data_IF_958633503572
#
_entry.id   IF_958633503572
#
_cell.length_a   1.000
_cell.length_b   1.000
_cell.length_c   1.000
_cell.angle_alpha   90.00
_cell.angle_beta   90.00
_cell.angle_gamma   90.00
#
_symmetry.space_group_name_H-M   'P 1'
#
loop_
_entity.id
_entity.type
_entity.pdbx_description
1 polymer ?
#
# COMPACT_ATOMS: atom_id res chain seq x y z
N UNK A 1 -72.63 -23.51 30.09
CA UNK A 1 -71.45 -22.46 30.12
C UNK A 1 -70.44 -22.87 28.79
N UNK A 2 -70.23 -22.27 27.86
CA UNK A 2 -69.13 -22.45 27.18
C UNK A 2 -68.36 -21.18 27.46
N UNK A 3 -66.76 -21.04 27.53
CA UNK A 3 -65.94 -19.84 27.61
C UNK A 3 -65.30 -19.94 26.63
N UNK A 4 -65.15 -18.95 25.48
CA UNK A 4 -64.71 -18.57 24.36
C UNK A 4 -63.21 -17.76 24.93
N UNK A 5 -62.29 -18.45 25.00
CA UNK A 5 -60.88 -17.70 25.50
C UNK A 5 -60.29 -17.28 23.94
N UNK A 6 -60.20 -15.73 23.90
CA UNK A 6 -59.67 -14.98 23.05
C UNK A 6 -58.15 -14.85 23.03
N UNK A 7 -57.16 -15.11 21.78
CA UNK A 7 -56.29 -14.76 21.77
C UNK A 7 -55.73 -13.75 21.25
N UNK A 8 -54.69 -12.55 22.02
CA UNK A 8 -54.42 -11.24 21.69
C UNK A 8 -53.35 -11.72 21.15
N UNK A 9 -53.11 -11.64 19.66
CA UNK A 9 -51.83 -11.57 19.16
C UNK A 9 -51.08 -10.38 19.09
N UNK A 10 -50.57 -10.11 19.85
CA UNK A 10 -49.38 -8.64 19.96
C UNK A 10 -48.59 -9.00 18.68
N UNK A 11 -48.73 -7.89 18.10
CA UNK A 11 -47.57 -7.67 16.44
C UNK A 11 -46.59 -7.14 16.86
N UNK A 12 -45.34 -7.79 17.30
CA UNK A 12 -44.09 -6.71 17.53
C UNK A 12 -43.76 -6.47 16.32
N UNK A 13 -43.95 -5.14 15.91
CA UNK A 13 -43.55 -4.07 14.83
C UNK A 13 -42.04 -3.82 15.42
N UNK A 14 -40.93 -4.64 14.68
CA UNK A 14 -39.54 -4.49 14.99
C UNK A 14 -39.74 -3.48 13.48
N UNK A 15 -39.38 -1.79 14.31
CA UNK A 15 -38.92 -1.20 13.33
C UNK A 15 -37.37 -1.13 12.81
N UNK A 16 -36.94 -2.05 11.73
CA UNK A 16 -35.53 -2.02 11.15
C UNK A 16 -34.78 -0.47 11.13
N UNK A 17 -34.16 0.11 11.87
CA UNK A 17 -33.81 1.09 11.66
C UNK A 17 -32.61 1.04 10.61
N UNK A 18 -32.99 1.36 9.41
CA UNK A 18 -32.12 1.62 8.02
C UNK A 18 -31.19 2.08 8.48
N UNK A 19 -30.05 1.94 8.96
CA UNK A 19 -29.08 2.74 8.72
C UNK A 19 -28.52 2.87 6.98
N UNK A 20 -28.61 4.27 6.37
CA UNK A 20 -28.03 4.24 5.07
C UNK A 20 -26.61 4.36 5.18
N UNK A 21 -26.17 3.38 5.00
CA UNK A 21 -24.42 3.13 4.72
C UNK A 21 -24.05 4.16 3.55
N UNK A 22 -23.10 4.94 4.06
CA UNK A 22 -22.46 5.77 2.81
C UNK A 22 -21.92 4.88 1.78
N UNK A 23 -22.78 5.43 0.58
CA UNK A 23 -21.73 5.03 -0.46
C UNK A 23 -21.22 3.06 -0.39
N UNK A 24 -21.73 2.31 -0.61
CA UNK A 24 -22.22 0.58 -0.60
C UNK A 24 -21.26 -0.37 -1.26
N UNK A 25 -20.90 0.16 -2.21
CA UNK A 25 -19.51 -0.27 -3.25
C UNK A 25 -17.85 -0.25 -2.25
N UNK A 26 -17.96 0.54 -1.32
CA UNK A 26 -16.50 0.75 -0.67
C UNK A 26 -16.27 -0.23 0.72
N UNK A 27 -17.30 -0.41 1.65
CA UNK A 27 -17.40 -1.16 2.39
C UNK A 27 -16.96 -2.98 2.12
N UNK A 28 -18.19 -3.02 1.19
CA UNK A 28 -18.12 -4.94 0.83
C UNK A 28 -16.79 -4.82 -0.35
N UNK A 29 -15.75 -3.61 -0.92
CA UNK A 29 -14.34 -3.79 -1.28
C UNK A 29 -13.19 -4.40 -0.30
N UNK A 30 -13.80 -3.38 0.60
CA UNK A 30 -12.51 -3.56 1.43
C UNK A 30 -12.66 -4.81 2.74
N UNK A 31 -14.29 -5.15 2.93
CA UNK A 31 -14.28 -6.23 3.11
C UNK A 31 -13.75 -7.56 1.89
N UNK A 32 -14.29 -7.34 0.80
CA UNK A 32 -13.82 -8.63 -0.12
C UNK A 32 -11.60 -9.08 -0.27
N UNK A 33 -11.79 -7.59 0.07
CA UNK A 33 -9.91 -7.28 -0.07
C UNK A 33 -9.26 -7.75 1.39
N UNK A 34 -9.81 -7.96 2.55
CA UNK A 34 -9.58 -8.27 3.83
C UNK A 34 -9.73 -9.75 3.94
N UNK A 35 -10.76 -10.57 3.39
CA UNK A 35 -10.57 -11.69 3.08
C UNK A 35 -9.46 -12.31 1.47
N UNK A 36 -9.07 -11.27 0.62
CA UNK A 36 -8.44 -11.48 -0.15
C UNK A 36 -7.59 -11.52 0.34
N UNK A 37 -6.60 -10.54 0.89
CA UNK A 37 -5.63 -10.32 2.18
C UNK A 37 -5.24 -11.31 2.70
N UNK A 38 -6.28 -11.87 3.60
CA UNK A 38 -6.40 -13.04 4.42
C UNK A 38 -5.70 -14.12 3.50
N UNK A 39 -5.98 -14.45 2.22
CA UNK A 39 -5.96 -15.20 1.28
C UNK A 39 -4.53 -15.44 0.58
N UNK A 40 -3.44 -14.10 0.88
CA UNK A 40 -2.71 -14.27 0.15
C UNK A 40 -2.51 -12.94 -0.77
N UNK A 41 -2.64 -12.01 -0.48
CA UNK A 41 -2.39 -10.66 -1.62
C UNK A 41 -0.81 -10.56 -0.86
N UNK A 42 0.45 -10.66 -1.72
CA UNK A 42 1.37 -10.00 -1.54
C UNK A 42 1.89 -8.66 -2.15
N UNK A 43 2.70 -7.84 -1.59
CA UNK A 43 3.24 -6.70 -2.19
C UNK A 43 4.01 -7.77 -2.94
N UNK A 44 4.58 -7.53 -4.90
CA UNK A 44 6.06 -7.86 -5.73
C UNK A 44 6.51 -7.67 -4.96
N UNK A 45 7.85 -7.97 -4.36
CA UNK A 45 9.08 -7.65 -4.57
C UNK A 45 9.45 -6.96 -6.33
N UNK A 46 10.61 -6.10 -6.35
CA UNK A 46 10.89 -5.00 -7.85
C UNK A 46 10.99 -6.63 -8.63
N UNK A 47 10.48 -6.51 -9.76
CA UNK A 47 10.60 -7.73 -11.08
C UNK A 47 10.62 -7.03 -12.31
N UNK A 48 12.02 -7.32 -12.86
CA UNK A 48 12.26 -6.82 -13.93
C UNK A 48 11.81 -8.54 -15.10
N UNK A 49 10.57 -8.23 -16.04
CA UNK A 49 10.32 -9.35 -16.58
C UNK A 49 11.11 -9.92 -17.31
N UNK A 50 11.42 -10.66 -18.07
CA UNK A 50 12.02 -10.63 -19.05
C UNK A 50 10.98 -11.06 -20.23
N UNK A 51 11.23 -10.01 -21.76
CA UNK A 51 10.11 -9.61 -22.73
C UNK A 51 9.43 -10.43 -23.38
N UNK A 52 9.49 -12.09 -22.79
CA UNK A 52 8.79 -13.13 -23.82
C UNK A 52 7.42 -13.22 -23.18
N UNK A 53 6.89 -13.11 -21.69
CA UNK A 53 5.65 -13.97 -21.34
C UNK A 53 4.81 -12.76 -20.57
N UNK A 54 5.57 -11.67 -20.29
CA UNK A 54 4.76 -10.76 -19.20
C UNK A 54 4.31 -9.20 -19.79
N UNK A 55 3.16 -8.70 -19.60
CA UNK A 55 2.52 -7.78 -20.43
C UNK A 55 3.22 -6.41 -19.10
N UNK A 56 3.99 -6.83 -18.13
CA UNK A 56 4.44 -5.93 -16.72
C UNK A 56 6.44 -6.04 -17.40
N UNK A 57 6.66 -5.23 -17.41
CA UNK A 57 8.12 -5.46 -17.51
C UNK A 57 8.84 -5.01 -16.17
N UNK A 58 8.10 -3.48 -15.50
CA UNK A 58 8.52 -3.05 -14.01
C UNK A 58 7.38 -3.15 -13.58
N UNK A 59 7.33 -3.29 -12.49
CA UNK A 59 6.10 -2.81 -11.48
C UNK A 59 6.19 -2.16 -10.66
N UNK A 60 7.31 -1.38 -10.38
CA UNK A 60 7.48 -0.37 -9.36
C UNK A 60 8.52 0.78 -10.47
N UNK A 61 7.85 2.12 -9.81
CA UNK A 61 8.16 3.07 -10.67
C UNK A 61 8.50 4.40 -9.27
N UNK A 62 9.57 4.70 -9.14
CA UNK A 62 10.43 6.14 -8.24
C UNK A 62 11.75 5.81 -7.90
N UNK A 63 12.03 6.02 -6.15
CA UNK A 63 13.30 5.53 -6.33
C UNK A 63 13.78 5.14 -5.83
N UNK A 64 14.94 4.45 -5.54
CA UNK A 64 15.60 3.19 -4.87
C UNK A 64 16.94 4.29 -4.97
N UNK A 65 17.56 3.81 -3.75
CA UNK A 65 19.03 3.66 -2.69
C UNK A 65 19.24 2.22 -2.71
N UNK A 66 21.14 2.37 -3.05
CA UNK A 66 21.47 0.98 -3.01
C UNK A 66 22.68 1.73 -2.02
N UNK A 67 22.53 0.31 -0.59
CA UNK A 67 23.86 0.75 -0.07
C UNK A 67 24.00 -0.20 1.02
N UNK A 68 24.03 0.24 2.33
CA UNK A 68 23.76 -0.71 3.73
C UNK A 68 23.35 -0.20 4.92
N UNK A 69 23.08 -1.11 5.83
CA UNK A 69 22.96 -0.49 7.18
C UNK A 69 21.83 0.24 7.22
N UNK A 70 20.70 0.61 6.21
CA UNK A 70 19.88 1.47 6.01
C UNK A 70 18.99 0.89 7.55
N UNK A 71 18.60 1.88 8.20
CA UNK A 71 18.04 1.87 9.17
C UNK A 71 16.13 2.65 9.16
N UNK A 72 15.85 3.68 8.58
CA UNK A 72 14.62 4.24 8.77
C UNK A 72 14.72 4.87 7.51
N UNK A 73 13.40 4.84 6.46
CA UNK A 73 12.84 5.35 5.74
C UNK A 73 12.02 6.31 5.67
N UNK A 74 11.21 7.38 5.30
CA UNK A 74 10.55 7.88 5.39
C UNK A 74 9.99 9.35 4.65
N UNK A 75 8.85 9.53 4.08
CA UNK A 75 8.61 10.85 3.20
C UNK A 75 6.61 11.20 3.44
N UNK A 76 6.49 11.99 2.93
CA UNK A 76 5.59 12.91 3.05
C UNK A 76 4.62 12.65 1.79
N UNK A 77 3.59 11.82 1.13
CA UNK A 77 2.92 11.69 -0.11
C UNK A 77 1.25 12.21 -0.01
N UNK A 78 1.03 12.82 -1.27
CA UNK A 78 0.11 13.43 -1.45
C UNK A 78 -0.91 12.14 -2.18
N UNK A 79 -2.04 12.57 -1.48
CA UNK A 79 -3.05 11.41 -2.12
C UNK A 79 -3.49 11.73 -3.49
N UNK A 80 -3.58 10.92 -4.35
CA UNK A 80 -3.86 11.67 -5.59
C UNK A 80 -5.52 11.45 -5.94
N UNK A 81 -6.31 11.86 -6.88
CA UNK A 81 -7.31 11.11 -7.52
C UNK A 81 -7.00 9.89 -8.22
N UNK A 82 -7.66 9.17 -8.30
CA UNK A 82 -7.64 7.80 -9.11
C UNK A 82 -8.67 7.63 -9.89
N UNK A 83 -8.70 6.86 -11.27
CA UNK A 83 -9.55 6.77 -12.21
C UNK A 83 -9.15 4.85 -12.57
N UNK A 84 -10.44 4.83 -13.51
CA UNK A 84 -9.59 3.08 -14.05
C UNK A 84 -10.87 2.13 -14.12
N UNK A 85 -11.47 2.58 -13.04
CA UNK A 85 -13.05 1.93 -12.49
C UNK A 85 -12.06 1.15 -10.95
N UNK A 86 -13.50 -0.33 -10.85
CA UNK A 86 -13.31 -0.60 -10.19
C UNK A 86 -12.43 -1.94 -9.37
N UNK A 87 -11.25 -2.16 -10.58
CA UNK A 87 -10.93 -3.20 -10.79
C UNK A 87 -9.40 -2.43 -10.71
N UNK A 88 -9.36 -1.28 -11.61
CA UNK A 88 -8.20 -0.78 -11.30
C UNK A 88 -7.30 -0.54 -9.92
N UNK A 89 -6.19 -0.33 -9.44
CA UNK A 89 -5.58 0.36 -8.51
C UNK A 89 -3.94 0.31 -8.61
N UNK A 90 -3.51 0.92 -7.62
CA UNK A 90 -1.77 1.66 -7.46
C UNK A 90 -2.11 1.70 -5.84
N UNK A 91 -0.24 2.01 -5.40
CA UNK A 91 0.11 2.12 -4.17
C UNK A 91 1.24 2.95 -4.12
N UNK A 92 1.58 3.48 -3.29
CA UNK A 92 2.62 4.28 -2.87
C UNK A 92 3.10 4.42 -1.70
N UNK A 93 4.27 3.88 -1.21
CA UNK A 93 4.89 3.89 -0.15
C UNK A 93 6.34 3.60 -0.14
N UNK A 94 6.83 3.71 1.03
CA UNK A 94 8.12 3.72 1.58
C UNK A 94 8.77 2.38 2.13
N UNK A 95 10.01 1.97 1.85
CA UNK A 95 10.44 0.94 2.24
C UNK A 95 12.13 0.65 2.12
N UNK A 96 12.58 -0.59 3.09
CA UNK A 96 13.36 -1.24 3.31
C UNK A 96 14.09 -2.77 2.97
N UNK A 97 15.01 -3.20 1.58
CA UNK A 97 15.09 -3.75 0.97
C UNK A 97 13.22 -4.27 0.03
N UNK A 98 13.85 -5.08 -1.08
CA UNK A 98 12.81 -5.51 -2.08
C UNK A 98 13.57 -5.52 -3.77
N UNK A 99 14.99 -4.30 -3.82
CA UNK A 99 15.20 -4.81 -5.03
C UNK A 99 16.66 -5.80 -4.86
N UNK A 100 17.77 -5.42 -4.35
CA UNK A 100 18.69 -5.74 -4.74
C UNK A 100 18.60 -7.43 -3.10
N UNK A 101 18.11 -6.88 -2.35
CA UNK A 101 17.35 -8.27 -1.43
C UNK A 101 16.18 -8.59 -1.31
N UNK A 102 15.92 -9.80 -1.64
CA UNK A 102 14.67 -10.41 -2.08
C UNK A 102 14.49 -11.56 -0.95
N UNK A 103 14.86 -11.22 0.25
CA UNK A 103 14.81 -11.88 1.32
C UNK A 103 13.53 -11.47 1.83
N UNK A 104 13.11 -10.37 2.19
CA UNK A 104 12.17 -9.30 2.85
C UNK A 104 11.83 -8.08 2.71
N UNK A 105 10.83 -7.39 2.98
CA UNK A 105 10.80 -5.63 2.87
C UNK A 105 10.24 -5.24 3.74
N UNK A 106 10.77 -4.53 4.43
CA UNK A 106 9.87 -3.54 5.62
C UNK A 106 9.10 -2.29 5.19
N UNK A 107 8.03 -2.56 4.75
CA UNK A 107 7.06 -1.71 4.28
C UNK A 107 5.90 -0.82 4.71
N UNK A 108 5.59 0.35 4.00
CA UNK A 108 4.27 1.47 4.75
C UNK A 108 3.56 1.62 3.52
N UNK A 109 2.48 1.90 3.16
CA UNK A 109 2.17 2.59 1.93
C UNK A 109 0.67 3.31 2.28
N UNK A 110 0.00 3.54 1.17
CA UNK A 110 -1.67 3.52 0.84
C UNK A 110 -1.88 3.49 -0.47
N UNK A 111 -2.62 2.82 -0.46
CA UNK A 111 -3.40 2.63 -1.76
C UNK A 111 -4.52 3.22 -2.51
N UNK A 112 -4.26 3.48 -3.99
CA UNK A 112 -5.71 4.51 -4.47
C UNK A 112 -6.73 3.51 -5.70
N UNK A 113 -7.37 3.09 -5.46
CA UNK A 113 -8.46 2.49 -6.26
C UNK A 113 -9.18 3.32 -7.32
N UNK A 114 -9.41 2.88 -9.01
CA UNK A 114 -10.32 3.74 -9.98
C UNK A 114 -11.33 3.94 -9.70
N UNK A 115 -11.93 3.88 -8.57
CA UNK A 115 -13.36 4.12 -7.96
C UNK A 115 -13.28 5.20 -6.56
N UNK A 116 -11.94 5.77 -6.55
CA UNK A 116 -11.76 6.92 -5.45
C UNK A 116 -11.99 6.15 -4.18
N UNK A 117 -11.79 4.86 -3.50
CA UNK A 117 -11.25 4.81 -2.54
C UNK A 117 -9.58 4.34 -2.36
N UNK A 118 -9.31 4.25 -0.97
CA UNK A 118 -8.32 4.68 -0.66
C UNK A 118 -7.75 3.56 1.33
N UNK A 119 -6.46 2.48 0.48
CA UNK A 119 -6.28 1.89 1.96
C UNK A 119 -5.35 2.79 2.61
N UNK A 120 -4.87 2.57 3.84
CA UNK A 120 -3.45 2.36 4.30
C UNK A 120 -3.17 1.29 5.09
N UNK A 121 -1.40 0.47 4.86
CA UNK A 121 -1.28 -0.78 5.03
C UNK A 121 0.35 -0.53 5.48
N UNK A 122 0.62 -1.57 6.12
CA UNK A 122 1.79 -2.02 6.26
C UNK A 122 2.07 -3.52 6.16
N UNK A 123 3.48 -4.02 5.35
CA UNK A 123 3.75 -5.57 5.72
C UNK A 123 5.05 -5.49 5.83
N UNK A 124 5.54 -6.55 6.29
CA UNK A 124 6.70 -7.25 6.26
C UNK A 124 7.04 -8.51 5.52
N UNK A 125 7.23 -7.88 4.26
CA UNK A 125 7.09 -9.25 3.13
C UNK A 125 8.75 -10.66 3.56
N UNK A 126 8.26 -11.30 3.45
CA UNK A 126 7.22 -12.56 2.36
C UNK A 126 5.76 -12.74 2.72
N UNK A 127 5.24 -12.04 4.23
CA UNK A 127 4.09 -12.00 4.80
C UNK A 127 3.09 -11.24 3.98
N UNK A 128 1.72 -11.25 4.18
CA UNK A 128 0.72 -10.55 3.41
C UNK A 128 0.58 -9.00 4.11
N UNK A 129 0.43 -7.95 3.26
CA UNK A 129 0.11 -6.53 3.59
C UNK A 129 -1.26 -7.03 4.58
N UNK A 130 -1.18 -5.79 5.54
CA UNK A 130 -2.34 -5.52 6.47
C UNK A 130 -2.94 -4.65 6.29
N UNK A 131 -4.14 -4.25 6.91
CA UNK A 131 -4.43 -2.97 6.61
C UNK A 131 -4.57 -2.34 8.04
N UNK A 132 -4.24 -0.98 7.81
CA UNK A 132 -4.53 -0.28 9.78
C UNK A 132 -5.66 0.15 9.70
N UNK A 133 -6.02 0.01 10.97
CA UNK A 133 -7.38 0.32 11.57
C UNK A 133 -7.02 1.42 12.34
N UNK A 134 -7.83 2.79 12.04
CA UNK A 134 -7.95 4.01 12.97
C UNK A 134 -7.06 4.77 12.33
N UNK A 135 -6.91 4.65 10.99
CA UNK A 135 -6.69 5.95 10.03
C UNK A 135 -7.94 6.04 8.84
N UNK A 136 -8.12 6.78 8.29
CA UNK A 136 -9.03 7.47 6.86
C UNK A 136 -8.10 7.82 6.17
N UNK A 137 -7.92 7.49 5.03
CA UNK A 137 -7.42 8.25 3.81
C UNK A 137 -8.76 8.70 2.86
N UNK A 138 -8.50 9.98 2.12
CA UNK A 138 -9.26 10.50 0.88
C UNK A 138 -8.34 11.72 0.09
N UNK A 139 -8.87 11.27 -1.32
CA UNK A 139 -8.01 12.16 -2.24
C UNK A 139 -7.96 13.52 -1.67
N UNK A 140 -6.33 13.93 -1.88
CA UNK A 140 -5.98 15.44 -1.47
C UNK A 140 -5.56 15.38 -0.16
N UNK A 141 -5.81 14.65 0.70
CA UNK A 141 -4.64 14.50 2.22
C UNK A 141 -2.93 13.97 2.01
N UNK A 142 -2.87 14.97 2.70
CA UNK A 142 -0.76 14.53 2.94
C UNK A 142 -0.69 13.25 3.75
N UNK A 143 -0.45 12.43 3.28
CA UNK A 143 0.43 11.34 4.36
C UNK A 143 1.78 10.73 4.73
N UNK A 144 1.87 11.15 5.88
CA UNK A 144 3.41 10.61 5.93
C UNK A 144 3.62 9.15 6.05
N UNK A 145 5.02 8.76 5.70
CA UNK A 145 4.77 7.35 5.81
C UNK A 145 6.06 7.01 6.47
N UNK A 146 6.35 6.28 7.09
CA UNK A 146 7.93 5.77 8.28
C UNK A 146 8.25 4.37 8.09
N UNK A 147 8.96 3.78 7.79
CA UNK A 147 9.92 2.77 8.56
C UNK A 147 11.06 2.83 9.10
N UNK A 148 11.43 1.52 10.39
CA UNK A 148 12.57 1.87 11.30
C UNK A 148 12.79 0.23 11.53
N UNK A 149 14.00 -0.20 10.93
CA UNK A 149 14.40 -1.09 10.47
C UNK A 149 15.40 -1.42 12.42
N UNK A 150 14.62 -2.21 13.59
CA UNK A 150 16.07 -2.32 14.69
C UNK A 150 16.45 -3.06 14.73
N UNK A 151 16.27 -4.31 13.88
CA UNK A 151 17.36 -5.20 13.63
C UNK A 151 16.98 -5.89 12.28
N UNK A 152 17.48 -6.71 11.79
CA UNK A 152 17.54 -7.46 10.36
C UNK A 152 15.77 -8.08 10.38
N UNK A 153 15.46 -8.33 11.49
CA UNK A 153 13.93 -9.26 11.82
C UNK A 153 13.18 -8.68 12.71
N UNK A 154 13.79 -6.84 12.88
CA UNK A 154 12.43 -6.10 13.60
C UNK A 154 12.47 -5.11 13.42
N UNK A 155 11.17 -4.32 13.42
CA UNK A 155 11.06 -2.81 13.48
C UNK A 155 9.61 -2.58 13.65
N UNK A 156 9.59 -1.66 12.62
CA UNK A 156 8.23 -0.75 12.69
C UNK A 156 7.69 -0.29 11.14
N UNK A 157 6.87 0.03 11.14
CA UNK A 157 5.78 0.75 9.70
C UNK A 157 5.02 1.53 10.78
N UNK A 158 4.84 2.97 10.23
CA UNK A 158 3.90 4.32 10.60
C UNK A 158 3.61 5.38 9.91
N UNK A 159 2.14 4.97 9.61
CA UNK A 159 1.39 5.96 8.58
C UNK A 159 1.34 7.09 9.75
N UNK A 160 1.03 8.18 8.94
CA UNK A 160 0.25 9.75 9.60
C UNK A 160 -0.53 10.69 8.63
N UNK A 161 -1.67 10.50 8.44
CA UNK A 161 -2.69 11.42 7.70
C UNK A 161 -2.39 13.06 8.71
N UNK A 162 -1.47 13.32 8.16
CA UNK A 162 -1.29 14.65 8.54
C UNK A 162 -2.47 16.00 7.99
N UNK A 163 -3.55 15.77 7.16
CA UNK A 163 -4.66 16.58 7.22
C UNK A 163 -5.56 16.30 8.00
N UNK A 164 -5.69 15.27 8.39
CA UNK A 164 -6.84 14.76 9.79
C UNK A 164 -6.31 14.92 11.05
N UNK A 165 -4.91 14.56 11.30
CA UNK A 165 -3.76 14.49 12.47
C UNK A 165 -4.26 13.08 12.94
N UNK A 166 -4.52 11.48 12.15
CA UNK A 166 -4.54 10.60 12.69
C UNK A 166 -3.61 9.54 12.57
N UNK A 167 -2.83 8.99 13.35
CA UNK A 167 -1.67 8.49 13.32
C UNK A 167 -1.81 7.42 13.89
N UNK A 168 -1.55 6.25 13.15
CA UNK A 168 -1.34 4.64 13.43
C UNK A 168 0.19 3.93 13.35
N UNK A 169 0.75 2.88 13.75
CA UNK A 169 2.28 2.17 13.79
C UNK A 169 1.82 0.57 14.20
N UNK A 170 2.48 0.10 13.19
CA UNK A 170 2.80 -1.48 13.80
C UNK A 170 4.07 -1.42 14.39
N UNK A 171 3.88 -2.95 14.74
CA UNK A 171 5.79 -3.16 15.71
C UNK A 171 5.94 -4.44 15.00
N UNK A 172 7.07 -4.89 14.69
CA UNK A 172 7.67 -5.96 13.97
C UNK A 172 8.33 -7.01 15.22
N UNK A 173 8.92 -8.06 15.51
CA UNK A 173 9.25 -8.51 16.22
C UNK A 173 9.93 -10.07 15.77
N UNK A 174 11.21 -10.03 15.87
CA UNK A 174 11.75 -11.23 15.60
C UNK A 174 10.59 -12.22 14.14
N UNK A 175 10.46 -11.55 13.02
CA UNK A 175 9.94 -12.01 12.04
C UNK A 175 11.10 -13.13 11.43
N UNK A 176 10.45 -14.08 11.39
CA UNK A 176 10.79 -15.71 10.93
C UNK A 176 10.69 -15.61 9.12
N UNK A 177 9.90 -14.91 8.76
CA UNK A 177 9.62 -15.49 7.32
C UNK A 177 10.33 -14.87 6.29
N UNK A 178 11.02 -13.69 6.48
CA UNK A 178 12.59 -13.21 6.03
C UNK A 178 13.25 -12.81 6.80
N UNK A 179 14.37 -12.07 6.58
CA UNK A 179 15.08 -11.42 6.97
C UNK A 179 16.11 -10.23 6.47
N UNK A 180 15.78 -9.00 6.48
CA UNK A 180 16.45 -7.62 5.79
C UNK A 180 17.73 -7.73 5.61
N UNK A 181 17.85 -6.89 4.62
CA UNK A 181 19.56 -6.95 4.47
C UNK A 181 20.30 -5.52 4.45
N UNK A 182 18.92 -5.01 4.62
CA UNK A 182 19.44 -3.66 5.15
C UNK A 182 20.23 -2.72 4.08
N UNK A 183 20.01 -3.09 2.80
CA UNK A 183 20.98 -2.52 1.64
C UNK A 183 20.10 -1.79 0.65
N UNK A 184 18.61 -1.70 0.16
CA UNK A 184 17.92 -0.77 -0.19
C UNK A 184 17.23 0.18 0.80
N UNK A 185 17.05 1.17 0.15
CA UNK A 185 15.80 2.72 0.88
C UNK A 185 15.14 2.70 -0.79
N UNK A 186 13.54 2.86 -0.53
CA UNK A 186 12.89 3.25 -1.57
C UNK A 186 11.69 4.27 -0.85
N UNK A 187 11.37 4.19 -2.25
CA UNK A 187 10.27 5.38 -2.63
C UNK A 187 9.35 5.17 -3.83
N UNK A 188 8.54 4.59 -3.32
CA UNK A 188 7.93 3.69 -4.70
C UNK A 188 6.23 3.94 -4.89
N UNK A 189 5.95 3.91 -6.20
CA UNK A 189 4.67 3.56 -6.49
C UNK A 189 4.62 2.51 -7.32
N UNK A 190 3.92 1.45 -7.44
CA UNK A 190 3.29 0.18 -7.84
C UNK A 190 2.47 -0.24 -8.37
N UNK A 191 2.64 -0.85 -9.48
CA UNK A 191 1.67 -1.83 -9.80
C UNK A 191 1.46 -3.17 -9.19
N UNK A 192 0.55 -3.46 -8.54
CA UNK A 192 0.85 -5.04 -7.58
C UNK A 192 -0.33 -5.95 -8.10
N UNK A 193 0.63 -7.29 -7.50
CA UNK A 193 -0.30 -8.18 -7.87
C UNK A 193 -1.42 -9.03 -6.86
N UNK A 194 -2.51 -9.05 -7.22
CA UNK A 194 -3.55 -9.95 -6.77
C UNK A 194 -3.75 -11.45 -6.63
N UNK A 195 -3.18 -12.09 -5.52
CA UNK A 195 -3.39 -13.60 -5.69
C UNK A 195 -4.80 -14.05 -5.03
N UNK A 196 -5.46 -15.13 -6.01
CA UNK A 196 -5.67 -15.98 -4.96
C UNK A 196 -6.16 -16.22 -3.31
N UNK A 197 -7.07 -16.98 -3.22
CA UNK A 197 -7.12 -17.15 -1.45
C UNK A 197 -6.25 -18.21 -1.51
N UNK A 198 -5.42 -19.30 -1.54
CA UNK A 198 -4.35 -19.71 -1.52
C UNK A 198 -2.89 -19.41 -2.19
N UNK A 199 -2.81 -18.14 -1.97
CA UNK A 199 -1.36 -17.32 -2.83
C UNK A 199 -1.18 -17.68 -4.03
N UNK A 200 -1.72 -18.57 -5.06
CA UNK A 200 -1.17 -19.09 -6.43
C UNK A 200 -2.16 -18.19 -7.62
N UNK A 201 -1.57 -18.43 -8.68
CA UNK A 201 -2.63 -17.73 -9.52
C UNK A 201 -2.16 -15.82 -9.31
N UNK A 202 -1.44 -15.29 -8.93
CA UNK A 202 -0.91 -14.11 -8.91
C UNK A 202 -1.06 -13.23 -10.55
N UNK A 203 -1.89 -12.21 -10.19
CA UNK A 203 -1.60 -11.19 -11.51
C UNK A 203 -1.75 -9.81 -11.57
N UNK A 204 -1.16 -9.18 -11.86
CA UNK A 204 -1.27 -7.60 -12.50
C UNK A 204 -2.32 -7.36 -11.96
N UNK A 205 -2.98 -6.17 -10.98
CA UNK A 205 -4.46 -5.62 -11.52
C UNK A 205 -3.72 -4.47 -12.29
N UNK A 206 -5.36 -3.91 -12.89
CA UNK A 206 -4.62 -3.25 -14.00
C UNK A 206 -4.39 -1.57 -13.41
N UNK A 207 -3.21 -0.94 -13.65
CA UNK A 207 -2.89 0.05 -12.81
C UNK A 207 -3.65 0.90 -13.23
N UNK A 208 -4.39 1.73 -11.68
CA UNK A 208 -5.21 2.55 -12.26
C UNK A 208 -4.79 3.85 -12.34
N UNK A 209 -4.98 4.87 -13.43
CA UNK A 209 -4.08 6.04 -13.66
C UNK A 209 -4.70 7.14 -12.51
N UNK A 210 -3.63 8.23 -12.28
CA UNK A 210 -3.87 9.12 -10.79
C UNK A 210 -3.09 10.44 -11.72
N UNK A 211 -3.93 11.51 -10.78
CA UNK A 211 -3.46 12.78 -10.83
C UNK A 211 -3.70 13.81 -9.49
N UNK A 212 -3.14 14.84 -9.24
CA UNK A 212 -1.96 15.17 -9.69
C UNK A 212 -0.75 14.08 -9.77
N UNK A 213 0.56 14.42 -10.10
CA UNK A 213 1.71 13.34 -9.87
C UNK A 213 1.67 13.26 -8.06
N UNK A 214 1.93 11.83 -8.06
CA UNK A 214 2.21 11.74 -6.74
C UNK A 214 3.86 12.06 -6.11
N UNK A 215 3.95 13.39 -5.29
CA UNK A 215 5.28 13.83 -4.71
C UNK A 215 5.24 12.88 -3.32
N UNK A 216 6.92 11.99 -3.30
CA UNK A 216 7.12 12.17 -2.26
C UNK A 216 7.75 13.49 -1.75
N UNK A 217 7.49 14.10 -0.68
CA UNK A 217 8.64 15.35 0.06
C UNK A 217 9.00 14.88 0.93
N UNK A 218 10.10 15.54 1.38
CA UNK A 218 10.45 15.32 2.73
C UNK A 218 11.37 13.75 2.99
N UNK A 219 11.77 13.54 1.58
CA UNK A 219 12.16 12.21 1.85
C UNK A 219 13.32 11.99 2.63
N UNK A 220 13.56 10.99 3.23
CA UNK A 220 14.56 11.20 4.69
C UNK A 220 14.95 9.90 4.31
N UNK A 221 16.41 9.18 4.32
CA UNK A 221 16.96 7.71 4.68
C UNK A 221 17.94 7.84 5.61
N UNK A 222 18.07 7.01 6.84
CA UNK A 222 19.47 6.97 7.52
C UNK A 222 20.14 5.81 7.56
N UNK A 223 21.42 5.45 7.69
CA UNK A 223 22.04 4.47 7.74
C UNK A 223 23.20 4.59 8.96
N UNK A 224 23.18 3.56 10.04
CA UNK A 224 23.56 3.58 11.24
C UNK A 224 23.21 5.31 12.03
N UNK A 225 22.03 5.49 11.50
CA UNK A 225 21.87 7.10 12.22
C UNK A 225 22.20 8.15 11.38
N UNK A 226 22.86 8.09 10.39
CA UNK A 226 23.57 8.86 9.37
C UNK A 226 22.64 9.70 8.06
N UNK A 227 22.19 10.74 8.22
CA UNK A 227 21.69 10.99 7.25
C UNK A 227 22.06 10.39 5.61
N UNK A 228 21.15 9.91 4.53
CA UNK A 228 21.97 9.79 3.13
C UNK A 228 21.11 10.50 2.36
N UNK A 229 21.96 11.33 1.46
CA UNK A 229 21.72 11.89 0.20
C UNK A 229 20.63 10.96 -0.71
N UNK A 230 19.65 11.54 -1.65
CA UNK A 230 19.15 10.62 -2.62
C UNK A 230 19.87 11.21 -3.72
N UNK A 231 21.14 11.77 -3.81
CA UNK A 231 21.42 12.25 -5.31
C UNK A 231 21.94 10.89 -6.07
N UNK A 232 22.43 9.96 -5.66
CA UNK A 232 22.77 8.60 -5.91
C UNK A 232 21.41 7.24 -6.23
N UNK A 233 20.42 8.01 -5.88
CA UNK A 233 19.13 6.87 -6.54
C UNK A 233 19.17 6.73 -7.53
N UNK A 234 18.86 5.72 -7.84
CA UNK A 234 18.40 4.55 -9.43
C UNK A 234 16.35 5.27 -9.40
N UNK A 235 16.68 5.56 -10.55
CA UNK A 235 15.04 6.07 -10.97
C UNK A 235 14.84 5.12 -12.01
N UNK A 236 13.50 4.01 -11.29
CA UNK A 236 12.55 3.37 -12.38
C UNK A 236 11.08 3.82 -12.89
N UNK A 237 10.71 3.00 -13.27
CA UNK A 237 9.42 3.37 -14.42
C UNK A 237 8.69 2.49 -13.89
N UNK A 238 7.36 1.91 -13.64
CA UNK A 238 5.91 1.32 -14.16
C UNK A 238 5.96 1.00 -16.01
N UNK A 239 6.31 -0.11 -16.19
CA UNK A 239 6.78 -0.47 -17.52
C UNK A 239 5.46 -1.57 -17.66
N UNK A 240 4.51 -0.97 -18.64
CA UNK A 240 3.57 -1.98 -19.23
C UNK A 240 3.47 -2.12 -20.83
N UNK A 241 3.72 -3.24 -21.21
CA UNK A 241 3.35 -3.89 -22.69
C UNK A 241 4.78 -2.76 -22.91
N UNK A 242 6.13 -2.83 -22.77
CA UNK A 242 6.93 -2.09 -23.38
C UNK A 242 6.95 -0.24 -23.37
N UNK A 243 5.96 -0.04 -22.34
CA UNK A 243 6.00 1.83 -23.03
C UNK A 243 5.72 1.68 -21.09
N UNK A 244 6.51 2.92 -20.64
CA UNK A 244 6.45 3.60 -19.77
C UNK A 244 4.87 4.33 -18.88
N UNK A 245 4.74 3.85 -18.00
CA UNK A 245 3.18 4.54 -17.27
C UNK A 245 2.91 5.64 -16.49
N UNK A 246 4.67 5.29 -16.14
CA UNK A 246 5.12 6.41 -15.07
C UNK A 246 5.91 7.77 -15.74
N UNK A 247 6.35 8.56 -15.40
CA UNK A 247 7.37 9.54 -15.66
C UNK A 247 8.10 9.93 -14.28
N UNK A 248 8.79 9.37 -13.66
CA UNK A 248 9.38 9.10 -12.20
C UNK A 248 10.96 10.49 -12.48
N UNK A 249 10.83 10.93 -10.93
CA UNK A 249 11.89 12.00 -10.99
C UNK A 249 12.59 12.07 -9.74
N UNK A 250 13.80 12.62 -9.81
CA UNK A 250 14.11 13.12 -7.96
C UNK A 250 14.99 14.43 -8.18
N UNK A 251 14.61 15.44 -7.00
CA UNK A 251 14.91 16.62 -7.41
C UNK A 251 15.03 16.90 -5.38
N UNK A 252 16.51 16.94 -5.32
CA UNK A 252 16.85 16.94 -3.28
C UNK A 252 16.64 15.59 -2.68
N UNK A 253 15.08 16.25 -1.79
CA UNK A 253 14.88 15.52 -1.18
C UNK A 253 12.99 15.15 -1.60
N UNK A 254 13.08 15.13 -2.89
CA UNK A 254 11.42 15.18 -3.04
C UNK A 254 12.07 13.97 -4.15
N UNK A 255 10.66 13.03 -4.49
CA UNK A 255 10.58 11.90 -5.82
C UNK A 255 9.43 12.22 -6.62
N UNK A 256 9.14 12.60 -7.57
CA UNK A 256 7.88 13.08 -8.04
C UNK A 256 7.67 11.98 -9.50
N UNK A 257 6.32 10.97 -9.50
CA UNK A 257 5.58 10.22 -10.12
C UNK A 257 4.61 10.66 -10.59
N UNK A 258 4.52 10.84 -12.07
CA UNK A 258 3.28 11.05 -13.47
C UNK A 258 3.05 10.09 -13.67
N UNK A 259 1.52 9.92 -13.63
CA UNK A 259 0.85 8.80 -14.94
C UNK A 259 1.04 9.17 -16.00
N UNK A 260 1.75 8.75 -17.26
CA UNK A 260 1.54 8.97 -18.96
C UNK A 260 0.93 8.68 -19.40
#
# INVERSE_FOLDING_TARGET
>A
MKFTTAAVLSALVSAEIAFAAPGGNGFARRQARRQARAAGLKASPFRQVNAKEATVESNWGGAILIGSDFDTVSATANVPSASGGSSAAGTAWVGIDGDTCQTAILQTGFDWYGDGTYDAWYEWYPEVSDDFSGITISEGDSIQMSVTATSDTSGSATIENLTTGQKVSKSFSNESSGSLCRTNAEFILEDFEECNSNGSDCEFVPFASFSPAVEFTDCSVTSDGESVSLDDAQITQVIINNQDVTDCSVSGTTVSCSYV
#
